data_IF_686094650293
#
_entry.id   IF_686094650293
#
_cell.length_a   1.000
_cell.length_b   1.000
_cell.length_c   1.000
_cell.angle_alpha   90.00
_cell.angle_beta   90.00
_cell.angle_gamma   90.00
#
_symmetry.space_group_name_H-M   'P 1'
#
loop_
_entity.id
_entity.type
_entity.pdbx_description
1 polymer ?
#
# COMPACT_ATOMS: atom_id res chain seq x y z
N UNK A 1 11.10 1.97 5.11
CA UNK A 1 11.14 1.03 3.70
C UNK A 1 10.39 1.92 2.98
N UNK A 2 10.82 2.50 1.70
CA UNK A 2 9.74 3.17 1.08
C UNK A 2 9.52 2.21 -0.54
N UNK A 3 8.51 2.52 -0.95
CA UNK A 3 7.60 1.39 -2.01
C UNK A 3 7.09 2.60 -2.86
N UNK A 4 7.95 2.86 -4.32
CA UNK A 4 7.53 3.72 -4.71
C UNK A 4 8.03 2.67 -6.14
N UNK A 5 6.96 2.32 -6.69
CA UNK A 5 7.99 1.27 -7.59
C UNK A 5 6.58 0.49 -8.52
N UNK A 6 6.75 -0.70 -9.30
CA UNK A 6 6.22 -0.98 -10.29
C UNK A 6 4.65 -1.24 -9.41
N UNK A 7 3.39 -0.83 -9.63
CA UNK A 7 2.48 -1.44 -8.90
C UNK A 7 2.41 -2.79 -9.37
N UNK A 8 2.03 -3.02 -10.37
CA UNK A 8 1.79 -4.96 -10.38
C UNK A 8 2.65 -5.69 -9.35
N UNK A 9 3.85 -4.99 -8.70
CA UNK A 9 4.70 -5.59 -7.70
C UNK A 9 4.71 -5.46 -6.33
N UNK A 10 3.51 -4.43 -6.42
CA UNK A 10 3.62 -3.42 -4.64
C UNK A 10 3.43 -4.45 -3.44
N UNK A 11 2.70 -5.84 -4.02
CA UNK A 11 2.69 -6.82 -2.49
C UNK A 11 3.41 -7.38 -2.96
N UNK A 12 4.24 -8.00 -3.52
CA UNK A 12 5.53 -8.88 -3.62
C UNK A 12 6.95 -7.69 -2.55
N UNK A 13 6.99 -6.00 -3.14
CA UNK A 13 7.77 -5.87 -2.28
C UNK A 13 7.05 -5.39 -1.04
N UNK A 14 5.80 -5.23 -0.79
CA UNK A 14 5.71 -5.18 0.79
C UNK A 14 5.82 -5.90 1.72
N UNK A 15 5.65 -7.81 1.41
CA UNK A 15 5.92 -8.63 1.69
C UNK A 15 7.33 -8.70 2.03
N UNK A 16 7.99 -8.63 1.09
CA UNK A 16 9.76 -8.56 1.33
C UNK A 16 9.97 -7.18 2.51
N UNK A 17 9.40 -6.38 1.99
CA UNK A 17 9.51 -5.30 2.95
C UNK A 17 9.49 -5.64 4.94
N UNK A 18 8.17 -6.47 4.88
CA UNK A 18 8.12 -6.97 6.27
C UNK A 18 9.13 -7.85 6.79
N UNK A 19 9.38 -9.36 6.01
CA UNK A 19 10.60 -9.59 6.52
C UNK A 19 11.85 -9.09 6.69
N UNK A 20 12.30 -7.76 6.20
CA UNK A 20 13.76 -7.47 6.39
C UNK A 20 13.30 -6.29 7.31
N UNK A 21 12.57 -5.75 7.79
CA UNK A 21 12.37 -4.68 9.13
C UNK A 21 12.00 -5.22 10.48
N UNK A 22 12.69 -4.83 11.32
CA UNK A 22 12.49 -5.14 12.55
C UNK A 22 11.39 -4.47 13.42
N UNK A 23 11.31 -5.37 14.52
CA UNK A 23 9.75 -4.52 15.00
C UNK A 23 9.51 -3.39 15.32
N UNK A 24 8.37 -2.65 15.20
CA UNK A 24 8.88 -0.84 14.93
C UNK A 24 9.63 -0.61 13.72
N UNK A 25 9.68 -1.26 12.72
CA UNK A 25 10.44 -0.76 11.51
C UNK A 25 8.82 0.14 10.66
N UNK A 26 9.40 0.33 9.90
CA UNK A 26 8.52 1.74 9.09
C UNK A 26 8.30 1.18 7.18
N UNK A 27 7.39 1.00 7.28
CA UNK A 27 7.13 1.13 5.54
C UNK A 27 6.44 1.84 5.43
N UNK A 28 6.80 2.74 3.94
CA UNK A 28 5.72 3.77 3.38
C UNK A 28 5.53 3.91 1.81
N UNK A 29 4.46 3.70 1.60
CA UNK A 29 3.76 3.58 0.08
C UNK A 29 3.01 4.30 -0.32
N UNK A 30 3.48 5.14 -1.61
CA UNK A 30 3.02 5.78 -2.36
C UNK A 30 1.98 5.44 -3.08
N UNK A 31 1.41 6.36 -3.93
CA UNK A 31 0.16 6.76 -4.77
C UNK A 31 -0.60 4.86 -4.39
N UNK A 32 -1.40 5.02 -3.03
CA UNK A 32 -2.27 3.84 -2.58
C UNK A 32 -3.51 4.60 -3.53
N UNK A 33 -4.20 5.83 -3.56
CA UNK A 33 -5.18 6.16 -3.70
C UNK A 33 -5.42 6.21 -5.05
N UNK A 34 -4.16 6.55 -6.31
CA UNK A 34 -4.25 6.43 -7.23
C UNK A 34 -5.15 7.26 -8.15
N UNK A 35 -4.95 8.88 -7.40
CA UNK A 35 -5.64 9.58 -8.06
C UNK A 35 -7.15 10.01 -7.90
N UNK A 36 -7.29 9.25 -7.07
CA UNK A 36 -8.68 8.97 -6.15
C UNK A 36 -9.50 7.74 -7.00
N UNK A 37 -9.20 7.45 -8.00
CA UNK A 37 -9.48 6.46 -9.07
C UNK A 37 -9.78 5.05 -7.93
N UNK A 38 -9.52 4.39 -7.17
CA UNK A 38 -9.62 3.38 -6.42
C UNK A 38 -11.16 3.73 -5.73
N UNK A 39 -11.58 4.55 -4.91
CA UNK A 39 -12.92 4.81 -4.49
C UNK A 39 -14.01 5.10 -5.82
N UNK A 40 -13.53 5.28 -6.69
CA UNK A 40 -14.27 5.45 -8.17
C UNK A 40 -14.91 3.44 -8.86
N UNK A 41 -15.82 3.40 -8.69
CA UNK A 41 -16.54 1.86 -8.67
C UNK A 41 -16.86 2.50 -10.05
N UNK A 42 -16.57 2.90 -10.55
CA UNK A 42 -16.69 2.58 -12.71
C UNK A 42 -15.22 2.76 -13.22
N UNK A 43 -14.21 2.87 -12.61
CA UNK A 43 -12.80 2.68 -12.53
C UNK A 43 -12.58 1.31 -12.40
N UNK A 44 -12.47 0.87 -13.24
CA UNK A 44 -12.11 -0.90 -13.21
C UNK A 44 -10.61 -1.42 -14.02
N UNK A 45 -9.91 -0.44 -14.44
CA UNK A 45 -8.38 -0.43 -15.24
C UNK A 45 -7.43 -1.67 -14.50
N UNK A 46 -6.74 -2.09 -15.34
CA UNK A 46 -5.73 -2.84 -14.70
C UNK A 46 -4.92 -2.53 -13.20
N UNK A 47 -4.31 -1.10 -13.31
CA UNK A 47 -3.82 -0.77 -12.15
C UNK A 47 -4.68 -0.19 -11.08
N UNK A 48 -5.88 0.35 -11.17
CA UNK A 48 -6.64 0.57 -10.18
C UNK A 48 -7.47 -0.76 -9.65
N UNK A 49 -7.27 -1.84 -10.18
CA UNK A 49 -7.87 -3.13 -9.29
C UNK A 49 -6.47 -3.71 -8.68
N UNK A 50 -5.37 -3.75 -9.16
CA UNK A 50 -3.93 -4.11 -8.11
C UNK A 50 -3.71 -3.49 -7.30
N UNK A 51 -4.59 -1.68 -7.44
CA UNK A 51 -3.91 -0.76 -6.41
C UNK A 51 -5.23 -1.62 -5.13
N UNK A 52 -6.31 -1.75 -5.11
CA UNK A 52 -7.52 -2.27 -5.18
C UNK A 52 -7.21 -3.28 -3.82
N UNK A 53 -6.13 -4.39 -4.54
CA UNK A 53 -5.77 -5.34 -4.15
C UNK A 53 -4.84 -5.31 -2.73
N UNK A 54 -4.12 -4.40 -3.04
CA UNK A 54 -3.05 -4.33 -2.23
C UNK A 54 -3.43 -2.95 -1.33
N UNK A 55 -3.99 -2.21 -1.55
CA UNK A 55 -5.02 -1.56 -0.04
C UNK A 55 -5.85 -2.75 0.70
N UNK A 56 -6.28 -3.51 0.01
CA UNK A 56 -7.14 -4.66 0.92
C UNK A 56 -5.97 -5.59 1.72
N UNK A 57 -5.26 -6.16 1.28
CA UNK A 57 -4.05 -6.51 1.49
C UNK A 57 -3.20 -6.25 2.71
N UNK A 58 -3.45 -5.15 2.70
CA UNK A 58 -2.75 -4.30 3.92
C UNK A 58 -3.78 -3.83 5.14
N UNK A 59 -4.69 -3.88 4.68
CA UNK A 59 -6.10 -3.46 5.82
C UNK A 59 -6.32 -4.88 6.16
N UNK A 60 -5.92 -5.75 6.05
CA UNK A 60 -6.61 -7.75 6.57
C UNK A 60 -4.83 -7.38 7.38
N UNK A 61 -3.96 -7.06 7.22
CA UNK A 61 -2.59 -7.60 7.79
C UNK A 61 -2.58 -6.92 9.01
N UNK A 62 -2.60 -7.83 10.22
CA UNK A 62 -2.73 -7.86 11.68
C UNK A 62 -1.05 -8.04 11.95
N UNK A 63 0.01 -7.68 10.71
CA UNK A 63 1.51 -7.74 11.20
C UNK A 63 1.81 -6.35 11.57
N UNK A 64 1.04 -5.43 11.50
CA UNK A 64 1.19 -3.83 11.07
C UNK A 64 0.02 -3.00 11.30
N UNK A 65 0.26 -2.29 11.95
CA UNK A 65 0.03 -0.83 11.73
C UNK A 65 -0.70 -0.12 11.02
N UNK A 66 -1.23 0.56 10.87
CA UNK A 66 -1.62 1.13 9.46
C UNK A 66 -2.01 2.15 9.56
N UNK A 67 -1.39 3.52 8.20
CA UNK A 67 -2.63 4.87 8.72
C UNK A 67 -2.24 5.39 7.34
N UNK A 68 -3.28 5.95 6.22
CA UNK A 68 -3.76 6.46 5.18
C UNK A 68 -3.77 8.14 5.30
N UNK A 69 -2.44 8.71 4.64
CA UNK A 69 -2.95 9.80 4.82
C UNK A 69 -2.67 10.75 3.39
N UNK A 70 -4.11 11.31 3.19
CA UNK A 70 -4.56 11.74 1.82
C UNK A 70 -3.54 13.36 1.46
N UNK A 71 -2.40 12.82 1.24
CA UNK A 71 -1.38 13.64 0.41
C UNK A 71 -0.91 13.04 -0.88
N UNK A 72 -0.90 13.79 -2.13
CA UNK A 72 -0.96 13.97 -3.46
C UNK A 72 -1.42 12.65 -3.93
N UNK A 73 -0.63 11.45 -4.42
CA UNK A 73 -1.96 10.32 -5.11
C UNK A 73 -2.41 9.34 -3.95
N UNK A 74 -2.28 10.11 -2.48
CA UNK A 74 -2.63 8.88 -1.09
C UNK A 74 -0.89 8.57 -0.60
N UNK A 75 -0.86 8.27 0.58
CA UNK A 75 0.37 8.01 1.56
C UNK A 75 -0.06 6.39 2.22
N UNK A 76 0.57 5.60 2.39
CA UNK A 76 0.26 4.47 3.46
C UNK A 76 1.56 4.64 4.53
N UNK A 77 1.48 4.53 5.84
CA UNK A 77 2.67 4.17 6.31
C UNK A 77 1.98 3.04 7.32
N UNK A 78 2.41 2.09 7.34
CA UNK A 78 2.91 0.72 8.02
C UNK A 78 3.56 1.03 8.97
N UNK A 79 3.74 0.16 10.15
CA UNK A 79 4.68 -0.01 11.49
C UNK A 79 4.11 -1.45 11.69
N UNK A 80 5.63 -2.16 11.94
CA UNK A 80 5.33 -3.42 12.18
C UNK A 80 5.33 -3.19 13.76
N UNK A 81 4.38 -4.64 13.85
CA UNK A 81 4.17 -4.42 15.19
C UNK A 81 5.58 -5.40 15.99
#
# INVERSE_FOLDING_TARGET
>A
VFIDADKENYINYYEKSIEMIDKNGLIIIDNVLWHGEVADKSKNDKFTTIIREFNKHIKDDNRVTKNIIPIGDGLTICIKK
#
